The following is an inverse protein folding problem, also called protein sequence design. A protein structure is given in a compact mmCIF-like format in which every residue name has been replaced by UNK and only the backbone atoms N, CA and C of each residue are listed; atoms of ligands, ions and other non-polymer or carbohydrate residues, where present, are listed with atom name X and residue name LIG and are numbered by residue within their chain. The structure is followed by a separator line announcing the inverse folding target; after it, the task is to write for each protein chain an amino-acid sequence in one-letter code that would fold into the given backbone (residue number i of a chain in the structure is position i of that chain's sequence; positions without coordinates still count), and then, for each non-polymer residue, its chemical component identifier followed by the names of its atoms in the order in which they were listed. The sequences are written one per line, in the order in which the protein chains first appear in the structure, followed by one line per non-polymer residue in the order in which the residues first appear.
data_IF_108127965630
#
_entry.id   IF_108127965630
#
_cell.length_a   1.000
_cell.length_b   1.000
_cell.length_c   1.000
_cell.angle_alpha   90.00
_cell.angle_beta   90.00
_cell.angle_gamma   90.00
#
_symmetry.space_group_name_H-M   'P 1'
#
loop_
_entity.id
_entity.type
_entity.pdbx_description
1 polymer ?
#
# COMPACT_ATOMS: atom_id res chain seq x y z
N UNK A 1 31.13 12.04 44.11
CA UNK A 1 29.57 12.30 44.01
C UNK A 1 29.42 14.13 44.26
N UNK A 2 29.12 15.10 43.50
CA UNK A 2 29.01 16.58 44.28
C UNK A 2 27.88 16.53 45.36
N UNK A 3 28.29 17.13 45.99
CA UNK A 3 27.25 17.28 47.44
C UNK A 3 26.24 18.13 47.55
N UNK A 4 24.98 18.33 47.32
CA UNK A 4 23.67 18.93 47.31
C UNK A 4 23.56 19.89 48.53
N UNK A 5 23.68 21.21 48.50
CA UNK A 5 23.78 22.24 49.14
C UNK A 5 22.11 22.82 49.18
N UNK A 6 21.34 22.83 50.39
CA UNK A 6 19.99 23.27 50.77
C UNK A 6 19.63 24.55 50.11
N UNK A 7 20.83 24.94 50.63
CA UNK A 7 20.37 26.46 50.88
C UNK A 7 21.07 27.72 49.42
N UNK A 8 21.29 26.64 48.31
CA UNK A 8 21.92 27.26 47.00
C UNK A 8 20.70 27.38 46.45
N UNK A 9 19.77 28.54 46.35
CA UNK A 9 18.60 28.54 45.52
C UNK A 9 19.33 29.11 44.05
N UNK A 10 18.91 28.01 42.86
CA UNK A 10 19.12 27.72 42.03
C UNK A 10 18.38 28.72 40.90
N UNK A 11 18.83 29.89 40.43
CA UNK A 11 18.14 30.57 39.68
C UNK A 11 17.28 29.96 38.14
N UNK A 12 15.69 30.24 37.88
CA UNK A 12 15.30 29.50 37.06
C UNK A 12 16.53 30.10 35.66
N UNK A 13 16.43 29.60 34.74
CA UNK A 13 17.10 29.53 33.70
C UNK A 13 16.93 30.95 32.88
N UNK A 14 16.85 32.24 32.47
CA UNK A 14 15.99 32.70 31.86
C UNK A 14 16.50 32.56 30.06
N UNK A 15 15.55 32.33 29.04
CA UNK A 15 15.24 31.93 28.03
C UNK A 15 15.01 33.15 27.15
N UNK A 16 16.58 33.54 26.61
CA UNK A 16 16.55 35.00 25.51
C UNK A 16 16.33 34.44 24.39
N UNK A 17 15.00 34.49 23.77
CA UNK A 17 14.72 34.46 22.21
C UNK A 17 14.71 35.60 21.77
N UNK A 18 15.70 35.80 20.66
CA UNK A 18 16.70 37.04 19.57
C UNK A 18 15.15 36.61 18.71
N UNK A 19 14.07 37.88 18.42
CA UNK A 19 12.80 37.68 17.45
C UNK A 19 13.49 37.89 16.11
N UNK A 20 15.18 38.37 16.21
CA UNK A 20 15.70 38.61 14.60
C UNK A 20 16.33 37.40 14.56
N UNK A 21 16.48 36.33 14.97
CA UNK A 21 17.36 34.59 14.33
C UNK A 21 16.68 34.32 13.39
N UNK A 22 17.05 34.43 11.88
CA UNK A 22 17.59 34.02 10.89
C UNK A 22 17.53 33.48 10.56
N UNK A 23 17.91 31.38 10.60
CA UNK A 23 19.30 30.86 10.76
C UNK A 23 19.34 30.40 8.70
N UNK A 24 18.70 31.13 8.25
CA UNK A 24 18.79 31.12 6.79
C UNK A 24 19.60 32.35 5.97
N UNK A 25 19.59 33.55 6.94
CA UNK A 25 20.57 34.72 6.14
C UNK A 25 22.10 34.39 6.73
N UNK A 26 22.63 34.10 6.08
CA UNK A 26 24.61 33.80 5.97
C UNK A 26 25.13 35.49 6.18
N UNK A 27 25.47 35.42 7.65
CA UNK A 27 26.59 36.86 7.73
C UNK A 27 27.00 36.54 6.78
N UNK A 28 27.10 37.91 6.17
CA UNK A 28 28.08 38.38 4.99
C UNK A 28 29.62 38.75 5.78
N UNK A 29 30.46 37.50 5.32
CA UNK A 29 31.74 37.61 5.03
C UNK A 29 32.21 38.22 3.71
N UNK A 30 32.81 39.36 3.93
CA UNK A 30 32.83 40.17 2.32
C UNK A 30 33.64 39.10 1.20
N UNK A 31 33.63 39.30 0.24
CA UNK A 31 33.74 39.55 -0.88
C UNK A 31 33.93 37.95 -2.01
N UNK A 32 34.10 38.53 -3.39
CA UNK A 32 34.37 37.74 -4.62
C UNK A 32 33.05 36.78 -4.86
N UNK A 33 32.03 37.43 -5.98
CA UNK A 33 31.77 36.82 -7.28
C UNK A 33 30.66 37.78 -7.89
N UNK A 34 30.76 38.56 -9.39
CA UNK A 34 29.38 38.57 -10.16
C UNK A 34 28.04 38.63 -9.55
N UNK A 35 27.47 40.29 -9.78
CA UNK A 35 26.47 40.38 -10.04
C UNK A 35 25.56 39.67 -11.12
N UNK A 36 24.62 38.89 -9.91
CA UNK A 36 23.46 38.36 -10.54
C UNK A 36 22.55 39.70 -10.68
N UNK A 37 21.55 39.40 -11.87
CA UNK A 37 20.80 40.67 -12.11
C UNK A 37 19.34 40.59 -11.16
N UNK A 38 19.40 41.99 -10.14
CA UNK A 38 18.11 42.01 -9.37
C UNK A 38 16.79 41.13 -10.23
N UNK A 39 16.33 40.39 -9.83
CA UNK A 39 15.14 39.57 -10.42
C UNK A 39 13.91 40.31 -9.32
N UNK A 40 13.39 41.02 -9.70
CA UNK A 40 11.93 41.87 -9.29
C UNK A 40 11.29 40.99 -9.84
N UNK A 41 10.11 40.20 -8.98
CA UNK A 41 9.17 39.17 -8.99
C UNK A 41 7.87 40.10 -9.10
N UNK A 42 7.84 41.58 -9.08
CA UNK A 42 7.05 42.44 -9.26
C UNK A 42 6.37 42.74 -10.94
N UNK A 43 7.90 42.15 -11.76
CA UNK A 43 7.91 42.85 -12.82
C UNK A 43 6.49 41.56 -13.75
N UNK A 44 6.86 40.29 -13.15
CA UNK A 44 6.09 39.19 -13.26
C UNK A 44 4.62 38.69 -13.27
N UNK A 45 3.82 39.72 -12.27
CA UNK A 45 3.02 40.25 -11.57
C UNK A 45 2.06 41.12 -12.73
N UNK A 46 2.80 41.95 -13.00
CA UNK A 46 2.48 43.39 -13.77
C UNK A 46 1.66 42.80 -15.08
N UNK A 47 1.70 41.67 -15.70
CA UNK A 47 1.31 41.13 -17.20
C UNK A 47 0.10 40.34 -16.88
N UNK A 48 0.10 39.96 -15.42
CA UNK A 48 -1.68 39.29 -15.49
C UNK A 48 -2.71 40.50 -14.98
N UNK A 49 -2.39 41.58 -14.43
CA UNK A 49 -3.48 42.38 -14.41
C UNK A 49 -3.40 43.09 -15.82
N UNK A 50 -2.59 43.60 -16.54
CA UNK A 50 -3.18 44.11 -18.27
C UNK A 50 -3.66 43.48 -18.81
N UNK A 51 -3.75 41.85 -18.86
CA UNK A 51 -4.56 41.10 -19.68
C UNK A 51 -6.00 41.06 -18.96
N UNK A 52 -6.49 41.52 -17.30
CA UNK A 52 -7.62 41.48 -16.93
C UNK A 52 -8.41 42.72 -17.28
N UNK A 53 -7.26 43.93 -18.06
CA UNK A 53 -8.20 45.32 -18.81
C UNK A 53 -8.32 45.14 -20.00
N UNK A 54 -8.16 43.86 -21.16
CA UNK A 54 -8.57 44.12 -22.30
C UNK A 54 -10.02 43.27 -22.40
N UNK A 55 -10.42 42.66 -21.53
CA UNK A 55 -11.16 42.09 -21.64
C UNK A 55 -12.67 42.60 -20.75
N UNK A 56 -12.11 44.18 -21.07
CA UNK A 56 -13.76 44.98 -20.33
C UNK A 56 -14.43 45.21 -21.67
N UNK A 57 -15.14 44.50 -22.22
CA UNK A 57 -16.19 44.54 -23.18
C UNK A 57 -17.50 43.99 -23.28
N UNK A 58 -18.13 43.92 -21.90
CA UNK A 58 -19.19 43.23 -21.61
C UNK A 58 -19.39 43.58 -20.08
N UNK A 59 -20.61 45.25 -19.06
CA UNK A 59 -20.79 44.55 -18.38
C UNK A 59 -21.85 43.88 -18.22
N UNK A 60 -22.11 43.02 -16.74
CA UNK A 60 -23.21 43.87 -15.72
C UNK A 60 -22.65 43.33 -14.32
N UNK A 61 -22.48 44.64 -13.58
CA UNK A 61 -22.74 44.83 -12.56
C UNK A 61 -23.73 45.47 -11.95
N UNK A 62 -25.14 44.68 -12.45
CA UNK A 62 -26.13 45.53 -11.60
C UNK A 62 -27.55 44.59 -11.08
N UNK A 63 -27.42 44.51 -9.75
CA UNK A 63 -28.65 43.72 -9.11
C UNK A 63 -28.82 42.20 -9.46
N UNK A 64 -28.54 41.16 -8.27
CA UNK A 64 -29.65 40.57 -7.91
C UNK A 64 -29.30 40.25 -6.57
N UNK A 65 -29.56 40.23 -5.64
CA UNK A 65 -29.64 39.21 -4.38
C UNK A 65 -30.74 38.30 -4.59
N UNK A 66 -29.79 37.16 -4.75
CA UNK A 66 -30.54 35.48 -5.00
C UNK A 66 -29.15 34.24 -5.14
N UNK A 67 -29.65 33.34 -4.48
CA UNK A 67 -28.65 32.79 -3.85
C UNK A 67 -27.66 32.10 -5.21
N UNK A 68 -26.35 32.19 -5.50
CA UNK A 68 -25.70 31.09 -5.99
C UNK A 68 -24.80 30.27 -5.17
N UNK A 69 -25.65 29.70 -3.80
CA UNK A 69 -25.59 28.46 -3.58
C UNK A 69 -27.00 27.65 -4.01
N UNK A 70 -27.56 28.03 -4.94
CA UNK A 70 -28.44 26.77 -5.63
C UNK A 70 -27.89 25.64 -6.16
N UNK A 71 -27.43 24.39 -5.19
CA UNK A 71 -27.43 22.99 -5.79
C UNK A 71 -27.71 23.25 -6.92
N UNK A 72 -27.94 22.94 -7.86
CA UNK A 72 -28.34 21.99 -8.81
C UNK A 72 -27.83 20.27 -8.41
N UNK A 73 -28.71 20.18 -7.47
CA UNK A 73 -29.35 18.68 -7.23
C UNK A 73 -30.14 18.60 -8.48
N UNK A 74 -29.10 18.20 -9.46
CA UNK A 74 -29.25 17.06 -10.39
C UNK A 74 -29.33 15.75 -9.76
N UNK A 75 -30.72 15.83 -9.55
CA UNK A 75 -30.94 14.31 -9.45
C UNK A 75 -30.38 13.29 -10.59
N UNK A 76 -29.51 13.20 -10.69
CA UNK A 76 -29.18 11.73 -11.79
C UNK A 76 -29.83 10.65 -10.78
N UNK A 77 -30.63 9.84 -11.28
CA UNK A 77 -31.23 8.93 -10.39
C UNK A 77 -30.82 7.50 -11.05
N UNK A 78 -29.64 8.18 -11.63
CA UNK A 78 -28.82 6.78 -11.66
C UNK A 78 -27.41 7.59 -11.25
N UNK A 79 -28.02 7.30 -9.53
CA UNK A 79 -26.53 6.80 -8.22
C UNK A 79 -26.67 5.76 -8.66
N UNK A 80 -25.63 5.11 -9.29
CA UNK A 80 -24.97 3.71 -9.40
C UNK A 80 -24.95 3.45 -7.72
N UNK A 81 -25.42 2.55 -7.83
CA UNK A 81 -26.17 1.75 -6.44
C UNK A 81 -25.10 1.48 -6.44
N UNK A 82 -23.64 1.48 -5.76
CA UNK A 82 -22.48 0.84 -5.34
C UNK A 82 -22.93 -0.09 -4.83
N UNK A 83 -22.59 -1.45 -5.19
CA UNK A 83 -23.10 -3.11 -4.67
C UNK A 83 -22.87 -2.54 -3.21
N UNK A 84 -23.60 -2.60 -2.28
CA UNK A 84 -24.18 -2.30 -1.04
C UNK A 84 -22.95 -3.97 -0.56
N UNK A 85 -21.87 -4.22 -0.32
CA UNK A 85 -21.08 -4.95 0.23
C UNK A 85 -20.69 -5.13 1.31
N UNK A 86 -21.26 -6.39 2.03
CA UNK A 86 -22.02 -6.90 2.98
C UNK A 86 -20.41 -7.78 3.69
N UNK A 87 -19.62 -7.59 5.00
CA UNK A 87 -18.81 -8.02 5.77
C UNK A 87 -19.93 -8.96 6.86
N UNK A 88 -19.74 -10.30 6.60
CA UNK A 88 -20.39 -11.23 7.36
C UNK A 88 -19.37 -12.00 8.16
N UNK A 89 -19.43 -11.84 9.67
CA UNK A 89 -18.19 -12.53 10.61
C UNK A 89 -16.84 -12.03 10.30
N UNK A 90 -16.64 -11.00 9.81
CA UNK A 90 -15.65 -10.77 9.26
C UNK A 90 -14.51 -12.04 8.61
N UNK A 91 -14.75 -12.20 7.88
CA UNK A 91 -14.80 -13.55 7.16
C UNK A 91 -15.20 -13.40 5.57
N UNK A 92 -16.46 -13.37 5.27
CA UNK A 92 -17.08 -13.37 4.22
C UNK A 92 -17.16 -11.99 3.88
N UNK A 93 -17.31 -11.77 2.09
CA UNK A 93 -17.93 -10.54 2.05
C UNK A 93 -19.22 -10.89 1.01
N UNK A 94 -20.29 -10.40 1.20
CA UNK A 94 -22.15 -10.46 0.54
C UNK A 94 -22.18 -9.56 -0.50
N UNK A 95 -22.74 -10.40 -1.82
CA UNK A 95 -22.68 -8.90 -2.74
C UNK A 95 -23.89 -9.74 -3.45
N UNK A 96 -24.59 -8.45 -3.59
CA UNK A 96 -26.28 -9.38 -4.52
C UNK A 96 -25.65 -8.66 -6.10
N UNK A 97 -26.47 -9.83 -7.11
CA UNK A 97 -25.90 -10.33 -7.72
C UNK A 97 -26.96 -9.71 -8.99
N UNK A 98 -27.33 -10.22 -10.28
CA UNK A 98 -28.42 -10.14 -10.96
C UNK A 98 -29.02 -11.71 -10.98
N UNK A 99 -27.89 -12.94 -10.71
CA UNK A 99 -28.25 -14.58 -10.59
C UNK A 99 -28.29 -14.75 -8.95
N UNK A 100 -28.54 -13.40 -8.15
CA UNK A 100 -28.98 -14.29 -6.53
C UNK A 100 -27.42 -13.66 -5.72
N UNK A 101 -27.26 -14.09 -4.74
CA UNK A 101 -26.50 -13.95 -4.02
C UNK A 101 -24.73 -14.39 -3.79
N UNK A 102 -24.06 -13.49 -4.06
CA UNK A 102 -22.64 -13.88 -4.23
C UNK A 102 -22.23 -14.15 -2.97
N UNK A 103 -21.61 -14.98 -2.42
CA UNK A 103 -20.71 -14.79 -0.88
C UNK A 103 -19.14 -15.43 -2.03
N UNK A 104 -18.54 -14.24 -1.27
CA UNK A 104 -16.95 -14.45 -1.13
C UNK A 104 -16.17 -14.61 0.11
N UNK A 105 -14.75 -15.28 -0.18
CA UNK A 105 -14.55 -15.42 1.26
C UNK A 105 -13.29 -14.73 0.60
N UNK A 106 -12.77 -13.59 1.97
CA UNK A 106 -12.17 -12.45 1.95
C UNK A 106 -10.64 -12.87 2.06
N UNK A 107 -10.76 -13.77 2.79
CA UNK A 107 -8.79 -14.07 2.84
C UNK A 107 -8.46 -15.23 1.29
N UNK A 108 -9.60 -15.70 0.79
CA UNK A 108 -9.24 -16.95 -0.12
C UNK A 108 -9.23 -16.13 -1.45
N UNK A 109 -9.92 -14.79 -1.67
CA UNK A 109 -10.19 -14.25 -2.51
C UNK A 109 -8.27 -13.01 -2.85
N UNK A 110 -7.90 -12.67 -1.42
CA UNK A 110 -6.83 -12.02 -1.11
C UNK A 110 -5.73 -13.07 -1.99
N UNK A 111 -5.64 -14.01 -1.29
CA UNK A 111 -4.46 -15.03 -1.48
C UNK A 111 -4.43 -15.39 -3.14
N UNK A 112 -5.85 -15.01 -3.75
CA UNK A 112 -5.48 -14.90 -5.45
C UNK A 112 -5.22 -14.22 -5.99
N UNK A 113 -5.54 -13.04 -5.05
CA UNK A 113 -4.94 -11.25 -5.79
C UNK A 113 -3.49 -11.70 -5.43
N UNK A 114 -3.02 -12.10 -4.59
CA UNK A 114 -1.66 -11.78 -4.20
C UNK A 114 -1.07 -12.95 -5.15
N UNK A 115 -1.36 -13.83 -4.90
CA UNK A 115 -0.64 -14.90 -6.14
C UNK A 115 -0.47 -14.21 -7.27
N UNK A 116 -1.67 -14.34 -8.11
CA UNK A 116 -1.33 -13.55 -9.13
C UNK A 116 -0.30 -12.37 -9.74
N UNK A 117 -0.22 -11.39 -8.60
CA UNK A 117 1.01 -10.11 -8.46
C UNK A 117 2.08 -10.41 -8.31
N UNK A 118 2.02 -11.38 -7.22
CA UNK A 118 3.56 -12.20 -7.36
C UNK A 118 4.34 -12.78 -8.29
N UNK A 119 3.49 -13.58 -8.83
CA UNK A 119 4.11 -13.90 -10.31
C UNK A 119 3.99 -13.27 -11.41
N UNK A 120 3.24 -12.66 -11.65
CA UNK A 120 3.87 -11.31 -12.36
C UNK A 120 5.22 -10.45 -12.27
N UNK A 121 5.17 -10.36 -10.69
CA UNK A 121 6.29 -9.38 -10.46
C UNK A 121 7.64 -10.30 -10.73
N UNK A 122 7.33 -11.76 -10.18
CA UNK A 122 8.56 -12.56 -10.37
C UNK A 122 9.43 -12.71 -12.40
N UNK A 123 8.37 -13.12 -13.22
CA UNK A 123 8.31 -12.89 -14.40
C UNK A 123 8.56 -12.02 -14.91
N UNK A 124 8.34 -10.46 -14.61
CA UNK A 124 8.43 -9.14 -14.79
C UNK A 124 10.34 -8.65 -14.11
N UNK A 125 10.45 -8.85 -13.68
CA UNK A 125 11.41 -8.73 -12.36
C UNK A 125 11.62 -7.23 -12.04
N UNK A 126 10.03 -6.95 -11.71
CA UNK A 126 9.64 -5.74 -10.83
C UNK A 126 9.09 -5.66 -9.41
N UNK A 127 9.39 -6.22 -8.82
CA UNK A 127 9.38 -6.37 -7.36
C UNK A 127 9.74 -4.76 -6.80
N UNK A 128 8.68 -4.60 -5.95
CA UNK A 128 8.95 -3.49 -5.22
C UNK A 128 9.55 -3.61 -3.98
N UNK A 129 10.40 -3.16 -3.23
CA UNK A 129 11.25 -3.49 -2.09
C UNK A 129 11.05 -2.70 -1.14
N UNK A 130 10.53 -2.82 0.44
CA UNK A 130 10.56 -2.17 1.04
C UNK A 130 11.42 -2.12 2.27
N UNK A 131 12.24 -1.18 2.45
CA UNK A 131 13.65 -1.41 3.36
C UNK A 131 12.81 -1.39 4.30
N UNK A 132 13.19 -2.43 5.64
CA UNK A 132 13.37 -2.48 7.25
C UNK A 132 14.21 -1.64 7.69
N UNK A 133 14.14 -1.04 8.67
CA UNK A 133 14.82 0.18 9.49
C UNK A 133 15.96 -0.57 10.47
N UNK A 134 15.71 -1.98 10.74
CA UNK A 134 16.53 -2.74 11.52
C UNK A 134 17.03 -3.86 10.43
N UNK A 135 18.07 -4.24 9.83
CA UNK A 135 18.33 -5.50 8.88
C UNK A 135 18.58 -6.34 9.71
N UNK A 136 17.94 -7.27 9.56
CA UNK A 136 17.77 -9.03 10.33
C UNK A 136 18.96 -10.08 9.87
N UNK A 137 19.21 -10.92 10.46
CA UNK A 137 20.30 -11.73 10.11
C UNK A 137 20.03 -12.99 10.49
N UNK A 138 19.27 -14.05 9.22
CA UNK A 138 19.61 -15.23 9.40
C UNK A 138 20.72 -16.27 9.14
N UNK A 139 21.13 -17.26 10.39
CA UNK A 139 21.66 -18.08 10.01
C UNK A 139 20.88 -19.37 9.22
N UNK A 140 22.00 -19.92 8.27
CA UNK A 140 21.33 -21.35 7.40
C UNK A 140 22.23 -22.58 7.64
N UNK A 141 21.76 -23.24 7.67
CA UNK A 141 22.73 -24.60 7.10
C UNK A 141 23.47 -24.73 6.05
N UNK A 142 24.65 -25.17 5.28
CA UNK A 142 25.15 -25.36 4.05
C UNK A 142 23.94 -25.87 2.77
N UNK A 143 23.03 -26.03 3.04
CA UNK A 143 21.99 -26.97 2.55
C UNK A 143 20.95 -25.90 1.61
N UNK A 144 20.75 -25.22 2.84
CA UNK A 144 19.72 -24.33 3.02
C UNK A 144 20.54 -22.72 2.32
N UNK A 145 21.16 -22.95 2.66
CA UNK A 145 22.86 -21.80 1.81
C UNK A 145 22.68 -21.75 0.31
N UNK A 146 22.85 -22.57 -0.49
CA UNK A 146 22.76 -23.32 -1.36
C UNK A 146 21.31 -23.00 -2.13
N UNK A 147 20.33 -23.53 -1.37
CA UNK A 147 19.16 -23.14 -2.10
C UNK A 147 18.99 -21.97 -2.10
N UNK A 148 18.99 -21.41 -0.99
CA UNK A 148 18.83 -19.57 -0.85
C UNK A 148 19.72 -18.79 -2.08
N UNK A 149 20.52 -19.64 -2.36
CA UNK A 149 21.45 -18.82 -3.57
C UNK A 149 20.74 -19.69 -4.54
N UNK A 150 20.31 -20.09 -5.13
CA UNK A 150 19.71 -20.33 -6.54
C UNK A 150 18.27 -19.59 -6.22
N UNK A 151 17.20 -19.40 -5.28
CA UNK A 151 16.46 -18.38 -5.25
C UNK A 151 16.28 -16.73 -4.99
N UNK A 152 17.68 -16.41 -5.20
CA UNK A 152 17.92 -15.55 -4.87
C UNK A 152 17.53 -14.33 -5.46
N UNK A 153 17.76 -14.54 -6.99
CA UNK A 153 17.41 -13.72 -8.13
C UNK A 153 16.18 -13.55 -8.52
N UNK A 154 14.75 -14.59 -7.88
CA UNK A 154 13.55 -14.54 -8.02
C UNK A 154 13.05 -14.05 -6.12
N UNK A 155 13.69 -14.21 -5.57
CA UNK A 155 13.31 -13.26 -4.19
C UNK A 155 13.53 -12.22 -4.36
N UNK A 156 14.80 -11.77 -4.82
CA UNK A 156 14.64 -10.22 -5.40
C UNK A 156 14.21 -9.84 -6.29
N UNK A 157 13.21 -10.40 -7.25
CA UNK A 157 12.10 -10.35 -8.53
C UNK A 157 10.89 -10.14 -7.80
N UNK A 158 10.66 -10.21 -6.38
CA UNK A 158 9.50 -9.85 -5.75
C UNK A 158 9.40 -9.13 -4.83
N UNK A 159 11.02 -8.45 -4.22
CA UNK A 159 11.08 -7.39 -3.61
C UNK A 159 12.04 -7.40 -2.50
N UNK A 160 12.59 -8.80 -2.37
CA UNK A 160 13.63 -9.08 -0.94
C UNK A 160 15.00 -8.41 -1.00
N UNK A 161 15.55 -7.78 -0.23
CA UNK A 161 17.03 -7.13 -0.36
C UNK A 161 17.78 -7.90 0.49
N UNK A 162 18.42 -9.21 -0.39
CA UNK A 162 19.12 -10.45 0.18
C UNK A 162 20.64 -9.89 0.61
N UNK A 163 21.47 -9.00 1.15
CA UNK A 163 22.97 -9.25 1.35
C UNK A 163 23.42 -10.45 1.88
N UNK A 164 24.25 -11.15 1.20
CA UNK A 164 25.72 -12.05 1.90
C UNK A 164 26.40 -11.69 2.43
N UNK A 165 26.62 -12.60 3.79
CA UNK A 165 27.56 -12.15 4.75
C UNK A 165 28.35 -12.68 5.17
N UNK A 166 28.55 -14.09 4.18
CA UNK A 166 29.39 -15.36 4.58
C UNK A 166 28.47 -15.81 5.48
N UNK A 167 29.77 -17.01 5.58
CA UNK A 167 29.88 -18.37 6.89
C UNK A 167 28.16 -18.32 6.88
N UNK A 168 27.47 -19.06 5.84
CA UNK A 168 25.91 -19.07 6.12
C UNK A 168 24.81 -18.53 6.23
N UNK A 169 25.28 -17.17 6.37
CA UNK A 169 24.66 -15.57 6.63
C UNK A 169 24.13 -14.71 6.36
N UNK A 170 23.26 -14.69 5.81
CA UNK A 170 22.35 -13.33 4.84
C UNK A 170 21.72 -12.36 6.04
N UNK A 171 21.90 -10.81 5.61
CA UNK A 171 21.12 -9.85 5.95
C UNK A 171 20.45 -9.70 5.37
N UNK A 172 18.89 -9.67 5.84
CA UNK A 172 17.44 -9.01 5.01
C UNK A 172 17.62 -7.35 5.19
N UNK A 173 17.59 -6.81 3.90
CA UNK A 173 17.44 -5.02 4.41
C UNK A 173 16.20 -4.47 3.80
N UNK A 174 15.38 -5.60 2.96
CA UNK A 174 14.02 -5.30 2.92
C UNK A 174 13.46 -6.00 2.22
N UNK A 175 12.16 -6.11 2.67
CA UNK A 175 10.89 -6.81 1.74
C UNK A 175 9.68 -6.45 1.22
N UNK A 176 8.95 -6.94 0.31
CA UNK A 176 7.71 -6.65 -0.34
C UNK A 176 6.87 -5.75 0.29
N UNK A 177 6.63 -4.81 -0.34
CA UNK A 177 5.86 -3.53 -0.14
C UNK A 177 4.12 -4.29 0.87
N UNK A 178 3.81 -5.48 0.18
CA UNK A 178 2.53 -5.97 0.34
C UNK A 178 2.96 -6.98 1.75
N UNK A 179 3.70 -6.85 2.47
CA UNK A 179 4.42 -7.83 3.55
C UNK A 179 4.98 -7.03 4.70
N UNK A 180 3.95 -6.17 5.20
CA UNK A 180 4.23 -5.01 6.24
C UNK A 180 4.11 -5.26 7.61
N UNK A 181 4.38 -6.81 7.63
CA UNK A 181 4.01 -7.03 9.39
C UNK A 181 4.26 -8.79 9.73
N UNK A 182 5.19 -9.28 8.86
CA UNK A 182 5.22 -10.26 9.34
C UNK A 182 6.81 -10.49 9.19
N UNK A 183 7.55 -11.96 9.77
CA UNK A 183 8.57 -12.35 10.40
C UNK A 183 9.39 -12.31 8.97
N UNK A 184 10.41 -11.98 8.70
CA UNK A 184 10.94 -12.40 7.34
C UNK A 184 11.86 -12.90 7.41
N UNK A 185 12.38 -13.91 8.50
CA UNK A 185 12.94 -14.82 8.56
C UNK A 185 12.08 -15.95 8.45
N UNK A 186 11.14 -16.08 9.53
CA UNK A 186 10.16 -17.08 9.09
C UNK A 186 9.69 -17.67 7.51
N UNK A 187 9.64 -16.68 6.96
CA UNK A 187 9.25 -16.64 5.36
C UNK A 187 10.20 -16.58 4.59
N UNK A 188 11.32 -16.48 4.84
CA UNK A 188 12.23 -17.16 3.80
C UNK A 188 12.61 -18.52 4.15
N UNK A 189 12.55 -18.56 5.46
CA UNK A 189 12.90 -20.35 5.98
C UNK A 189 11.59 -21.27 5.74
N UNK A 190 10.47 -20.72 5.19
CA UNK A 190 9.57 -21.57 5.09
C UNK A 190 9.67 -21.56 2.99
N UNK A 191 10.28 -20.39 2.44
CA UNK A 191 10.29 -20.71 1.11
C UNK A 191 11.43 -21.62 0.68
N UNK A 192 12.51 -21.72 1.79
CA UNK A 192 13.66 -22.99 1.14
C UNK A 192 12.95 -24.37 1.81
N UNK A 193 12.42 -24.56 3.00
CA UNK A 193 11.48 -25.73 3.06
C UNK A 193 10.65 -25.89 2.08
N UNK A 194 10.04 -25.07 1.34
CA UNK A 194 9.09 -25.76 0.20
C UNK A 194 9.89 -25.79 -1.10
N UNK A 195 10.65 -24.96 -1.28
CA UNK A 195 11.74 -25.77 -2.08
C UNK A 195 12.42 -26.75 -2.21
N UNK A 196 12.72 -26.88 -1.02
CA UNK A 196 13.65 -28.65 -1.26
C UNK A 196 12.42 -29.84 -0.87
N UNK A 197 10.89 -29.09 -0.37
CA UNK A 197 10.04 -30.28 -0.66
C UNK A 197 9.77 -30.48 -2.24
N UNK A 198 9.38 -29.42 -2.80
CA UNK A 198 9.56 -29.30 -4.57
C UNK A 198 10.39 -30.19 -5.29
N UNK A 199 10.99 -31.72 -5.52
CA UNK A 199 12.47 -31.90 -5.44
C UNK A 199 12.08 -31.60 -7.61
N UNK A 200 11.35 -30.77 -8.21
CA UNK A 200 11.02 -30.88 -9.38
C UNK A 200 11.66 -29.73 -9.86
N UNK A 201 12.75 -30.27 -10.80
CA UNK A 201 13.54 -29.03 -11.90
C UNK A 201 12.53 -27.91 -12.73
N UNK A 202 11.31 -27.68 -12.61
CA UNK A 202 10.95 -26.75 -13.28
C UNK A 202 11.02 -25.69 -12.40
N UNK A 203 11.79 -24.51 -12.74
CA UNK A 203 11.67 -23.34 -12.30
C UNK A 203 10.55 -22.54 -12.60
N UNK A 204 9.71 -23.00 -13.29
CA UNK A 204 8.26 -22.12 -13.10
C UNK A 204 7.38 -22.92 -11.84
N UNK A 205 7.53 -24.05 -11.36
CA UNK A 205 6.87 -24.28 -10.39
C UNK A 205 7.53 -24.32 -9.13
N UNK A 206 8.81 -23.66 -9.32
CA UNK A 206 9.19 -23.05 -7.86
C UNK A 206 9.03 -21.85 -7.47
N UNK A 207 9.03 -20.76 -8.55
CA UNK A 207 8.43 -19.42 -8.80
C UNK A 207 6.61 -19.26 -8.28
N UNK A 208 5.87 -20.21 -8.77
CA UNK A 208 4.86 -20.46 -8.42
C UNK A 208 4.94 -20.84 -6.67
N UNK A 209 5.63 -22.16 -6.37
CA UNK A 209 5.23 -22.33 -5.23
C UNK A 209 5.81 -21.00 -4.38
N UNK A 210 6.97 -20.35 -4.11
CA UNK A 210 7.49 -18.83 -3.92
C UNK A 210 6.10 -18.16 -4.16
N UNK A 211 5.55 -17.85 -5.05
CA UNK A 211 4.43 -16.91 -5.25
C UNK A 211 3.08 -17.31 -4.56
N UNK A 212 2.95 -18.75 -4.14
CA UNK A 212 2.12 -19.18 -3.22
C UNK A 212 2.55 -19.09 -1.66
N UNK A 213 3.45 -19.24 -1.20
CA UNK A 213 4.17 -18.67 0.31
C UNK A 213 3.70 -17.44 1.04
N UNK A 214 4.43 -16.42 -0.44
CA UNK A 214 4.07 -14.78 -0.24
C UNK A 214 2.75 -14.87 0.09
N UNK A 215 1.64 -15.40 -0.69
CA UNK A 215 0.86 -15.05 -0.80
C UNK A 215 -0.41 -15.37 0.28
N UNK A 216 0.43 -15.78 1.34
CA UNK A 216 -0.60 -16.62 1.82
C UNK A 216 -0.08 -15.81 3.05
N UNK A 217 1.02 -15.56 3.30
CA UNK A 217 1.92 -15.10 4.57
C UNK A 217 1.07 -13.32 4.50
N UNK A 218 0.84 -12.84 3.50
CA UNK A 218 0.38 -11.63 3.43
C UNK A 218 -0.80 -11.21 3.31
N UNK A 219 -1.67 -12.53 3.13
CA UNK A 219 -3.05 -12.30 3.12
C UNK A 219 -3.99 -12.05 4.00
N UNK A 220 -5.12 -11.02 3.92
CA UNK A 220 -5.80 -10.53 5.13
C UNK A 220 -6.10 -11.38 6.10
N UNK A 221 -5.95 -11.65 6.96
CA UNK A 221 -6.03 -12.47 8.42
C UNK A 221 -7.86 -12.71 8.68
N UNK A 222 -8.45 -13.98 8.99
CA UNK A 222 -9.89 -13.56 8.93
C UNK A 222 -9.89 -12.75 10.58
N UNK A 223 -10.74 -12.19 10.57
CA UNK A 223 -11.09 -11.32 11.69
C UNK A 223 -11.02 -9.93 11.69
N UNK A 224 -10.47 -9.65 10.59
CA UNK A 224 -10.28 -8.29 10.12
C UNK A 224 -11.47 -7.40 9.25
N UNK A 225 -11.65 -6.37 10.01
CA UNK A 225 -12.77 -5.55 9.47
C UNK A 225 -12.36 -4.83 8.50
N UNK A 226 -12.89 -4.80 7.08
CA UNK A 226 -12.74 -3.82 6.24
C UNK A 226 -13.73 -3.27 6.17
N UNK A 227 -13.02 -1.58 5.57
CA UNK A 227 -13.95 -0.42 5.21
C UNK A 227 -14.61 -0.73 3.59
N UNK A 228 -15.80 -0.28 3.04
CA UNK A 228 -16.87 -0.73 1.72
C UNK A 228 -15.68 -0.40 0.74
N UNK A 229 -14.82 0.79 1.25
CA UNK A 229 -13.76 0.88 -0.49
C UNK A 229 -13.01 -0.03 -0.43
N UNK A 230 -12.28 -0.85 0.77
CA UNK A 230 -11.71 -1.81 0.50
C UNK A 230 -12.07 -3.46 0.13
N UNK A 231 -13.80 -3.46 0.74
CA UNK A 231 -14.16 -4.38 0.18
C UNK A 231 -14.57 -4.39 -1.23
N UNK A 232 -14.87 -3.30 -1.82
CA UNK A 232 -15.17 -2.62 -3.33
C UNK A 232 -13.57 -3.04 -3.94
N UNK A 233 -12.73 -2.20 -3.56
CA UNK A 233 -11.22 -2.45 -4.21
C UNK A 233 -11.02 -4.59 -4.35
N UNK A 234 -11.34 -5.06 -3.09
CA UNK A 234 -10.96 -6.42 -3.07
C UNK A 234 -11.60 -7.16 -4.11
N UNK A 235 -12.99 -6.85 -4.37
CA UNK A 235 -13.77 -7.71 -5.12
C UNK A 235 -13.66 -7.22 -6.62
N UNK A 236 -13.11 -6.02 -7.17
CA UNK A 236 -12.40 -5.78 -8.10
C UNK A 236 -11.09 -5.80 -8.61
N UNK A 237 -10.77 -6.37 -7.82
CA UNK A 237 -9.16 -6.84 -8.01
C UNK A 237 -8.99 -8.32 -7.83
N UNK A 238 -10.20 -9.19 -7.51
CA UNK A 238 -10.40 -10.58 -7.85
C UNK A 238 -10.65 -10.61 -9.27
N UNK A 239 -11.64 -10.33 -9.52
CA UNK A 239 -12.64 -10.40 -10.89
C UNK A 239 -11.37 -9.62 -11.93
N UNK A 240 -10.49 -9.24 -11.71
CA UNK A 240 -9.07 -8.94 -12.94
C UNK A 240 -8.51 -9.93 -12.89
N UNK A 241 -8.40 -10.86 -11.85
CA UNK A 241 -7.49 -12.25 -11.90
C UNK A 241 -8.18 -13.15 -12.63
N UNK A 242 -7.16 -14.19 -13.11
CA UNK A 242 -7.57 -15.04 -14.62
C UNK A 242 -8.36 -15.81 -14.72
N UNK A 243 -8.34 -16.33 -12.88
CA UNK A 243 -9.16 -18.11 -12.50
C UNK A 243 -9.90 -16.99 -10.89
N UNK A 244 -10.56 -16.65 -10.87
CA UNK A 244 -11.17 -16.03 -9.68
C UNK A 244 -11.98 -16.69 -8.91
N UNK A 245 -12.37 -18.02 -9.18
CA UNK A 245 -13.29 -18.69 -8.85
C UNK A 245 -12.80 -19.80 -7.40
N UNK A 246 -11.12 -19.98 -7.80
CA UNK A 246 -10.68 -21.27 -6.88
C UNK A 246 -8.99 -20.35 -6.96
N UNK A 247 -8.78 -20.60 -5.40
CA UNK A 247 -7.31 -20.61 -4.81
C UNK A 247 -6.16 -21.69 -6.03
N UNK A 248 -5.08 -20.81 -5.65
CA UNK A 248 -4.09 -21.75 -6.28
C UNK A 248 -3.93 -23.42 -5.66
N UNK A 249 -4.89 -23.47 -4.53
CA UNK A 249 -4.33 -24.91 -4.33
C UNK A 249 -5.98 -25.46 -4.27
N UNK A 250 -6.80 -24.89 -5.03
CA UNK A 250 -8.50 -25.62 -5.78
C UNK A 250 -9.75 -25.47 -4.77
N UNK A 251 -9.36 -24.15 -3.99
CA UNK A 251 -10.69 -24.17 -3.15
C UNK A 251 -11.63 -23.26 -3.53
N UNK A 252 -12.62 -23.59 -3.50
CA UNK A 252 -13.66 -22.16 -4.02
C UNK A 252 -13.70 -20.91 -3.32
N UNK A 253 -13.55 -19.82 -4.09
CA UNK A 253 -13.25 -18.36 -3.37
C UNK A 253 -14.46 -18.21 -3.69
N UNK A 254 -15.62 -18.03 -4.55
CA UNK A 254 -17.10 -17.83 -4.88
C UNK A 254 -17.76 -18.43 -4.43
N UNK A 255 -19.23 -18.43 -3.84
CA UNK A 255 -20.38 -18.77 -4.19
C UNK A 255 -21.11 -18.49 -4.04
N UNK A 256 -21.85 -18.51 -5.51
CA UNK A 256 -23.70 -18.44 -5.70
C UNK A 256 -24.80 -18.89 -5.28
N UNK A 257 -25.75 -18.38 -4.50
CA UNK A 257 -27.01 -18.92 -3.99
C UNK A 257 -27.87 -18.62 -4.89
N UNK A 258 -28.83 -18.80 -5.92
CA UNK A 258 -29.49 -18.51 -6.88
C UNK A 258 -30.93 -18.24 -6.19
N UNK A 259 -31.37 -17.26 -6.52
CA UNK A 259 -33.40 -16.76 -5.89
C UNK A 259 -34.03 -17.69 -5.89
N UNK A 260 -33.83 -18.57 -7.15
CA UNK A 260 -34.78 -20.30 -6.41
C UNK A 260 -34.24 -20.95 -5.79
N UNK A 261 -33.10 -21.05 -5.11
CA UNK A 261 -32.54 -21.83 -3.78
C UNK A 261 -32.98 -20.91 -2.91
N UNK A 262 -32.60 -19.74 -2.27
CA UNK A 262 -33.35 -18.97 -1.61
C UNK A 262 -34.56 -18.95 -1.56
N UNK A 263 -35.91 -18.60 -2.46
CA UNK A 263 -37.28 -18.95 -2.47
C UNK A 263 -37.34 -20.43 -1.72
N UNK A 264 -36.42 -21.48 -1.95
CA UNK A 264 -36.88 -23.00 -1.44
C UNK A 264 -36.58 -23.17 0.38
N UNK A 265 -35.27 -22.58 0.57
CA UNK A 265 -35.06 -22.20 1.67
C UNK A 265 -36.34 -21.52 2.69
N UNK A 266 -36.59 -20.47 1.89
CA UNK A 266 -37.62 -19.29 2.70
C UNK A 266 -39.39 -20.24 2.57
N UNK A 267 -39.56 -20.94 1.86
CA UNK A 267 -41.00 -22.08 1.82
C UNK A 267 -40.87 -22.59 2.91
N UNK A 268 -41.56 -22.42 3.84
CA UNK A 268 -41.52 -22.91 4.69
C UNK A 268 -43.33 -22.72 5.26
N UNK A 269 -44.34 -22.85 4.66
CA UNK A 269 -45.85 -23.36 4.82
C UNK A 269 -46.24 -24.32 3.97
#
# INVERSE_FOLDING_TARGET
IPIYDESKTTPMPKVNINPNYNPFHTTQRNAYHNSLPHFDWETLYQGFEKEKTTAAGVNPLAQTNGGLFSSEEKENVDAEILPEHYQYKQKYILTSVKSGLMIIDQHRAHIRILFDTFLEQIKNKKGISQRVLFPEIIELSPSETATLSSLTEDLQAVGFELNNLGNHSFAIQGVPSEISSSDPISLIRSIIEKSTETALDVKSEIQESIALSLACLAAIPYGRTLTPEEMTHLINRLFACRTPNYTPNGQPIISLISDEEIAKKMKSC
#
